data_IF_679520872162
#
_entry.id   IF_679520872162
#
_cell.length_a   1.000
_cell.length_b   1.000
_cell.length_c   1.000
_cell.angle_alpha   90.00
_cell.angle_beta   90.00
_cell.angle_gamma   90.00
#
_symmetry.space_group_name_H-M   'P 1'
#
loop_
_entity.id
_entity.type
_entity.pdbx_description
1 polymer ?
#
# COMPACT_ATOMS: atom_id res chain seq x y z
N UNK A 1 -7.54 20.41 5.97
CA UNK A 1 -8.49 20.50 5.23
C UNK A 1 -8.83 19.34 4.53
N UNK A 2 -8.05 18.71 4.50
CA UNK A 2 -8.84 16.59 4.62
C UNK A 2 -10.21 16.75 5.29
N UNK A 3 -10.63 16.85 6.38
CA UNK A 3 -11.56 17.11 7.25
C UNK A 3 -13.20 17.85 6.55
N UNK A 4 -12.85 19.06 6.00
CA UNK A 4 -14.33 19.58 5.21
C UNK A 4 -14.40 18.83 3.97
N UNK A 5 -13.47 18.13 3.19
CA UNK A 5 -13.54 17.30 2.24
C UNK A 5 -14.59 16.53 2.16
N UNK A 6 -14.13 15.44 3.13
CA UNK A 6 -14.96 13.89 3.78
C UNK A 6 -16.25 14.29 4.07
N UNK A 7 -16.37 15.42 4.95
CA UNK A 7 -17.89 15.75 5.56
C UNK A 7 -18.43 16.12 3.95
N UNK A 8 -17.75 17.14 3.39
CA UNK A 8 -18.50 17.40 1.82
C UNK A 8 -19.16 15.80 1.49
N UNK A 9 -18.22 15.13 0.83
CA UNK A 9 -18.36 13.56 0.31
C UNK A 9 -19.70 13.19 1.00
N UNK A 10 -19.15 12.88 2.71
CA UNK A 10 -20.74 12.31 3.04
C UNK A 10 -21.66 12.98 3.31
N UNK A 11 -21.63 14.14 2.63
CA UNK A 11 -23.43 15.24 3.00
C UNK A 11 -23.72 14.94 1.19
N UNK A 12 -22.78 14.99 0.45
CA UNK A 12 -23.45 14.67 -1.19
C UNK A 12 -24.06 12.97 -0.72
N UNK A 13 -23.21 12.23 -0.58
CA UNK A 13 -23.46 10.75 -0.37
C UNK A 13 -24.67 10.57 0.49
N UNK A 14 -24.76 11.16 1.34
CA UNK A 14 -26.28 10.91 2.31
C UNK A 14 -27.67 11.76 1.59
N UNK A 15 -27.45 12.47 0.95
CA UNK A 15 -28.34 13.17 0.15
C UNK A 15 -28.76 12.98 -0.96
N UNK A 16 -28.19 11.78 -1.54
CA UNK A 16 -28.16 10.83 -2.79
C UNK A 16 -28.96 9.80 -2.29
N UNK A 17 -28.87 9.00 -1.35
CA UNK A 17 -29.34 8.48 -0.41
C UNK A 17 -30.50 8.64 0.23
N UNK A 18 -30.91 10.03 0.49
CA UNK A 18 -32.02 10.56 0.52
C UNK A 18 -33.07 10.35 -0.50
N UNK A 19 -32.19 11.14 -1.64
CA UNK A 19 -32.84 11.53 -2.54
C UNK A 19 -33.74 9.84 -3.11
N UNK A 20 -33.12 8.94 -3.17
CA UNK A 20 -33.29 7.44 -3.98
C UNK A 20 -34.60 6.96 -2.81
N UNK A 21 -33.92 6.97 -1.62
CA UNK A 21 -35.10 6.68 -1.01
C UNK A 21 -36.78 7.48 -0.43
N UNK A 22 -36.79 8.93 -1.09
CA UNK A 22 -37.96 9.47 -1.16
C UNK A 22 -38.38 8.97 -2.58
N UNK A 23 -37.33 9.14 -3.33
CA UNK A 23 -37.92 8.41 -5.30
C UNK A 23 -39.03 7.27 -4.66
N UNK A 24 -38.19 6.10 -3.78
CA UNK A 24 -38.45 4.66 -3.72
C UNK A 24 -40.32 4.91 -3.18
N UNK A 25 -40.11 5.88 -2.46
CA UNK A 25 -41.33 6.11 -1.35
C UNK A 25 -42.22 6.92 -1.73
N UNK A 26 -42.06 7.49 -3.07
CA UNK A 26 -43.19 7.90 -3.95
C UNK A 26 -43.21 7.05 -5.22
N UNK A 27 -42.82 6.16 -5.72
CA UNK A 27 -42.91 4.69 -6.45
C UNK A 27 -44.46 3.98 -5.79
N UNK A 28 -43.80 4.19 -4.41
CA UNK A 28 -44.97 3.35 -3.79
C UNK A 28 -46.28 3.55 -4.11
N UNK A 29 -46.61 4.69 -4.29
CA UNK A 29 -48.45 5.00 -4.96
C UNK A 29 -48.90 4.05 -6.37
N UNK A 30 -48.30 3.49 -6.70
CA UNK A 30 -48.24 2.39 -7.95
C UNK A 30 -48.71 1.12 -7.26
N UNK A 31 -50.17 1.29 -6.99
CA UNK A 31 -50.83 0.24 -6.44
C UNK A 31 -50.98 -1.51 -6.76
N UNK A 32 -50.14 -1.31 -7.92
CA UNK A 32 -50.02 -2.80 -8.26
C UNK A 32 -49.04 -3.29 -8.55
N UNK A 33 -47.78 -3.66 -7.64
CA UNK A 33 -46.73 -4.46 -6.96
C UNK A 33 -46.59 -5.29 -6.03
N UNK A 34 -46.97 -6.64 -6.21
CA UNK A 34 -46.99 -7.21 -4.78
C UNK A 34 -45.53 -6.94 -3.89
N UNK A 35 -46.50 -6.44 -2.85
CA UNK A 35 -45.54 -6.13 -1.81
C UNK A 35 -44.23 -6.58 -1.24
N UNK A 36 -44.04 -7.93 -1.33
CA UNK A 36 -42.46 -8.48 -1.25
C UNK A 36 -41.62 -7.83 -2.25
N UNK A 37 -42.45 -8.27 -3.40
CA UNK A 37 -41.35 -7.59 -5.28
C UNK A 37 -40.66 -6.27 -4.37
N UNK A 38 -42.11 -5.67 -4.23
CA UNK A 38 -41.66 -3.94 -3.45
C UNK A 38 -40.42 -3.76 -2.51
N UNK A 39 -40.31 -4.48 -1.59
CA UNK A 39 -39.37 -4.43 -0.39
C UNK A 39 -37.98 -5.47 -0.60
N UNK A 40 -37.98 -6.26 -2.04
CA UNK A 40 -36.86 -6.83 -2.15
C UNK A 40 -36.10 -5.60 -3.10
N UNK A 41 -37.02 -5.06 -3.97
CA UNK A 41 -36.16 -4.49 -4.54
C UNK A 41 -35.60 -2.79 -3.97
N UNK A 42 -35.97 -2.65 -3.04
CA UNK A 42 -35.82 -1.56 -1.88
C UNK A 42 -34.88 -2.00 -1.29
N UNK A 43 -34.01 -3.26 -1.02
CA UNK A 43 -33.11 -3.76 -0.38
C UNK A 43 -32.28 -3.68 -0.95
N UNK A 44 -32.47 -4.55 -2.52
CA UNK A 44 -31.41 -4.51 -3.19
C UNK A 44 -30.57 -3.33 -3.53
N UNK A 45 -31.47 -2.72 -3.73
CA UNK A 45 -31.58 -0.59 -4.11
C UNK A 45 -30.43 -0.36 -3.16
N UNK A 46 -30.59 -0.52 -1.96
CA UNK A 46 -29.97 -0.18 -0.52
C UNK A 46 -28.36 -0.90 -0.43
N UNK A 47 -28.58 -1.93 -0.33
CA UNK A 47 -27.44 -2.97 -0.75
C UNK A 47 -26.35 -2.83 -1.89
N UNK A 48 -26.95 -2.18 -3.13
CA UNK A 48 -25.71 -1.95 -4.50
C UNK A 48 -25.31 -0.69 -4.04
N UNK A 49 -26.43 0.20 -3.67
CA UNK A 49 -25.94 1.63 -3.25
C UNK A 49 -24.37 1.78 -1.68
N UNK A 50 -25.60 1.37 -1.35
CA UNK A 50 -24.11 0.97 0.16
C UNK A 50 -22.88 0.24 0.13
N UNK A 51 -23.12 -0.74 -0.39
CA UNK A 51 -22.24 -1.71 -1.02
C UNK A 51 -21.25 -1.37 -2.31
N UNK A 52 -20.86 -0.05 -2.87
CA UNK A 52 -20.57 0.85 -4.03
C UNK A 52 -19.78 1.89 -3.03
N UNK A 53 -20.69 2.35 -2.40
CA UNK A 53 -19.82 3.56 -1.47
C UNK A 53 -18.54 2.61 -0.45
N UNK A 54 -19.16 1.77 -0.09
CA UNK A 54 -18.14 1.14 1.22
C UNK A 54 -16.93 0.36 0.12
N UNK A 55 -17.09 -0.32 -0.74
CA UNK A 55 -15.79 -0.64 -1.90
C UNK A 55 -15.07 0.22 -2.23
N UNK A 56 -15.32 1.71 -2.71
CA UNK A 56 -15.17 2.45 -2.89
C UNK A 56 -14.55 3.23 -2.04
N UNK A 57 -14.53 3.85 -0.53
CA UNK A 57 -13.79 3.98 0.09
C UNK A 57 -12.60 2.98 1.11
N UNK A 58 -13.12 1.65 1.37
CA UNK A 58 -12.31 1.10 2.52
C UNK A 58 -12.12 -0.53 1.49
N UNK A 59 -13.06 -0.79 0.50
CA UNK A 59 -13.07 -2.12 -0.02
C UNK A 59 -11.63 -2.75 -0.65
N UNK A 60 -11.48 -1.73 -1.89
CA UNK A 60 -10.00 -1.60 -2.37
C UNK A 60 -8.61 -2.06 -1.42
N UNK A 61 -8.47 -0.78 -0.59
CA UNK A 61 -7.62 -1.05 -0.05
C UNK A 61 -7.58 -2.65 1.02
N UNK A 62 -8.26 -2.79 1.56
CA UNK A 62 -8.49 -4.06 2.22
C UNK A 62 -8.29 -5.03 1.33
N UNK A 63 -8.78 -5.83 0.11
CA UNK A 63 -8.58 -6.38 -0.76
C UNK A 63 -7.48 -6.30 -1.43
N UNK A 64 -6.48 -5.14 -1.93
CA UNK A 64 -5.20 -5.35 -2.55
C UNK A 64 -4.23 -5.00 -1.40
N UNK A 65 -4.69 -4.36 0.13
CA UNK A 65 -3.41 -5.05 1.35
C UNK A 65 -3.63 -6.71 1.50
N UNK A 66 -4.47 -7.50 1.46
CA UNK A 66 -4.62 -8.51 1.70
C UNK A 66 -3.83 -9.67 0.43
N UNK A 67 -3.74 -9.36 -0.53
CA UNK A 67 -2.86 -9.88 -1.71
C UNK A 67 -1.32 -9.42 -1.70
N UNK A 68 -1.71 -7.87 -1.43
CA UNK A 68 0.04 -8.07 -1.08
C UNK A 68 0.62 -8.88 0.19
N UNK A 69 0.03 -8.69 1.51
CA UNK A 69 -0.05 -10.00 2.69
C UNK A 69 0.52 -11.16 1.99
N UNK A 70 -0.38 -11.73 1.09
CA UNK A 70 -0.29 -12.88 0.46
C UNK A 70 0.97 -13.37 -0.24
N UNK A 71 1.53 -12.19 -1.27
CA UNK A 71 2.67 -12.45 -2.05
C UNK A 71 3.88 -12.07 -0.75
N UNK A 72 3.45 -11.18 -0.24
CA UNK A 72 4.79 -11.01 0.75
C UNK A 72 5.36 -12.00 2.15
N UNK A 73 3.71 -13.05 2.26
CA UNK A 73 4.16 -14.32 3.03
C UNK A 73 4.83 -15.31 2.36
N UNK A 74 5.09 -15.06 0.38
CA UNK A 74 5.70 -16.12 -0.16
C UNK A 74 6.94 -15.54 -0.28
N UNK A 75 7.14 -14.54 -0.77
CA UNK A 75 8.89 -14.60 -0.65
C UNK A 75 9.18 -12.81 -0.18
N UNK A 76 8.21 -12.28 0.20
CA UNK A 76 8.85 -11.12 1.18
C UNK A 76 9.68 -11.46 2.60
N UNK A 77 11.02 -10.61 2.58
CA UNK A 77 11.67 -10.68 3.80
C UNK A 77 12.98 -9.73 3.88
N UNK A 78 13.87 -10.42 4.70
CA UNK A 78 15.57 -10.11 4.36
C UNK A 78 16.06 -11.33 4.77
N UNK A 79 16.81 -11.84 3.67
CA UNK A 79 17.64 -12.60 3.97
C UNK A 79 19.20 -12.36 4.01
N UNK A 80 19.88 -12.57 4.88
CA UNK A 80 21.12 -12.09 5.64
C UNK A 80 22.22 -13.15 5.49
N UNK A 81 23.25 -13.34 4.11
CA UNK A 81 24.19 -14.62 4.27
C UNK A 81 25.17 -14.56 5.08
N UNK A 82 25.57 -13.14 5.31
CA UNK A 82 26.84 -12.87 5.83
C UNK A 82 26.57 -11.46 6.40
N UNK A 83 26.96 -11.45 7.82
CA UNK A 83 27.38 -10.12 8.41
C UNK A 83 28.75 -9.55 8.38
N UNK A 84 28.47 -8.15 8.24
CA UNK A 84 29.83 -7.69 8.02
C UNK A 84 29.81 -6.95 9.85
N UNK A 85 31.21 -6.79 10.06
CA UNK A 85 31.17 -5.81 11.60
C UNK A 85 32.18 -4.37 11.04
N UNK A 86 31.43 -3.71 11.07
CA UNK A 86 32.13 -2.04 11.08
C UNK A 86 32.37 -1.57 12.33
N UNK A 87 33.28 -0.75 12.31
CA UNK A 87 33.44 0.55 13.80
C UNK A 87 32.31 1.10 13.66
N UNK A 88 32.47 1.64 15.09
CA UNK A 88 31.57 2.30 15.53
C UNK A 88 31.18 3.35 14.99
N UNK A 89 32.33 4.32 14.37
CA UNK A 89 32.31 5.49 13.63
C UNK A 89 31.22 5.86 12.83
N UNK A 90 31.63 4.28 12.05
CA UNK A 90 30.70 4.12 10.63
C UNK A 90 29.11 4.07 10.69
N UNK A 91 28.77 4.49 12.17
CA UNK A 91 26.89 4.35 12.51
C UNK A 91 26.39 6.37 12.78
N UNK A 92 25.32 6.33 12.71
CA UNK A 92 24.95 7.16 13.62
C UNK A 92 24.32 7.51 14.46
N UNK A 93 24.31 8.10 15.52
CA UNK A 93 23.31 8.20 17.09
C UNK A 93 22.23 7.07 16.94
N UNK A 94 21.26 7.03 15.72
CA UNK A 94 20.36 6.11 15.81
C UNK A 94 21.01 4.77 15.25
N UNK A 95 22.16 4.02 15.34
CA UNK A 95 22.47 2.91 15.25
C UNK A 95 22.45 2.37 13.91
N UNK A 96 22.28 3.79 12.69
CA UNK A 96 22.25 3.49 11.42
C UNK A 96 23.63 3.74 10.36
N UNK A 97 23.90 3.01 9.66
CA UNK A 97 25.21 3.01 8.67
C UNK A 97 24.58 4.81 8.12
N UNK A 98 26.26 4.98 8.32
CA UNK A 98 26.34 6.97 8.12
C UNK A 98 27.12 6.70 6.90
N UNK A 99 27.20 6.28 6.02
CA UNK A 99 27.84 6.33 4.56
C UNK A 99 26.74 5.57 3.46
N UNK A 100 25.85 5.66 3.91
CA UNK A 100 24.37 5.41 2.46
C UNK A 100 24.08 6.40 2.11
N UNK A 101 24.69 6.68 0.35
CA UNK A 101 24.15 7.97 -0.25
C UNK A 101 22.87 7.35 -1.02
N UNK A 102 21.56 7.69 -1.28
CA UNK A 102 20.46 7.60 -1.81
C UNK A 102 20.54 7.68 -3.16
N UNK A 103 21.03 8.77 -3.69
CA UNK A 103 21.45 9.23 -4.87
C UNK A 103 22.70 8.19 -5.77
N UNK A 104 23.48 7.60 -4.82
CA UNK A 104 24.45 6.73 -5.44
C UNK A 104 24.68 6.00 -6.24
N UNK A 105 23.17 5.21 -6.49
CA UNK A 105 22.95 4.32 -7.63
C UNK A 105 23.69 3.18 -6.67
N UNK A 106 24.37 2.55 -7.55
CA UNK A 106 24.98 1.51 -7.44
C UNK A 106 26.30 1.05 -6.07
N UNK A 107 26.89 2.38 -6.15
CA UNK A 107 27.78 3.05 -5.30
C UNK A 107 27.16 3.40 -4.00
N UNK A 108 25.97 3.24 -3.87
CA UNK A 108 25.22 4.44 -2.53
C UNK A 108 25.61 3.72 -1.29
N UNK A 109 26.32 2.74 -1.48
CA UNK A 109 27.14 2.20 0.01
C UNK A 109 28.78 2.55 -0.40
N UNK A 110 29.17 2.97 -1.32
CA UNK A 110 31.01 3.37 -1.50
C UNK A 110 31.07 2.20 -2.50
N UNK A 111 32.92 2.42 -1.93
CA UNK A 111 33.60 1.31 -3.15
C UNK A 111 33.78 0.26 -2.88
N UNK A 112 33.37 -0.36 -1.33
CA UNK A 112 33.34 -1.76 -1.28
C UNK A 112 32.17 -2.52 -1.46
N UNK A 113 31.13 -2.29 -1.78
CA UNK A 113 29.63 -2.95 -1.73
C UNK A 113 29.06 -2.22 -3.00
N UNK A 114 28.89 -2.87 -3.60
CA UNK A 114 27.73 -2.99 -4.72
C UNK A 114 26.47 -2.94 -4.15
N UNK A 115 24.94 -1.79 -4.48
CA UNK A 115 24.21 -2.25 -4.18
C UNK A 115 23.43 -2.05 -5.04
N UNK A 116 22.42 -2.86 -5.43
CA UNK A 116 21.03 -3.31 -6.67
C UNK A 116 19.83 -2.80 -6.26
N UNK A 117 19.48 -1.68 -6.71
CA UNK A 117 17.74 -2.05 -6.29
C UNK A 117 16.87 -2.14 -7.48
N UNK A 118 16.36 -2.98 -7.58
CA UNK A 118 14.91 -3.41 -8.89
C UNK A 118 13.58 -3.21 -8.21
N UNK A 119 13.22 -2.06 -9.05
CA UNK A 119 11.41 -2.08 -8.66
C UNK A 119 10.45 -2.61 -9.96
N UNK A 120 10.10 -3.78 -9.82
CA UNK A 120 9.18 -4.20 -10.53
C UNK A 120 7.75 -3.68 -10.33
N UNK A 121 7.27 -3.38 -11.01
CA UNK A 121 5.57 -2.88 -11.33
C UNK A 121 4.70 -4.60 -11.52
N UNK A 122 3.88 -4.66 -10.38
CA UNK A 122 3.25 -6.33 -10.81
C UNK A 122 1.81 -5.79 -11.16
N UNK A 123 0.94 -4.51 -10.63
CA UNK A 123 0.15 -4.12 -11.25
C UNK A 123 0.44 -2.44 -11.62
N UNK A 124 -0.06 -1.94 -12.70
CA UNK A 124 -0.06 -0.69 -13.39
C UNK A 124 -1.24 0.03 -12.75
N UNK A 125 -1.65 0.79 -11.95
CA UNK A 125 -3.00 1.65 -11.38
C UNK A 125 -2.62 2.71 -12.28
N UNK A 126 -3.79 3.20 -12.87
CA UNK A 126 -4.13 4.94 -13.49
C UNK A 126 -4.31 5.71 -12.04
N UNK A 127 -4.12 6.89 -12.25
CA UNK A 127 -4.51 7.97 -11.64
C UNK A 127 -4.94 7.68 -10.34
N UNK A 128 -6.49 7.32 -9.96
CA UNK A 128 -6.83 6.80 -8.99
C UNK A 128 -7.02 5.39 -8.59
N UNK A 129 -6.47 4.34 -9.64
CA UNK A 129 -6.50 2.76 -8.96
C UNK A 129 -5.10 2.53 -8.56
N UNK A 130 -5.24 1.71 -7.96
CA UNK A 130 -4.14 1.06 -7.54
C UNK A 130 -2.94 0.25 -8.31
N UNK A 131 -1.45 0.93 -7.60
CA UNK A 131 -0.44 0.11 -8.09
C UNK A 131 0.31 -0.54 -7.49
N UNK A 132 0.53 -2.03 -7.55
CA UNK A 132 1.35 -2.66 -6.45
C UNK A 132 2.78 -2.70 -7.28
N UNK A 133 3.77 -2.93 -6.51
CA UNK A 133 4.99 -2.93 -6.97
C UNK A 133 5.90 -3.67 -6.04
N UNK A 134 7.06 -4.79 -6.79
CA UNK A 134 7.58 -5.38 -5.91
C UNK A 134 8.88 -4.93 -5.56
N UNK A 135 9.65 -4.56 -4.94
CA UNK A 135 11.05 -3.98 -4.51
C UNK A 135 11.66 -5.29 -4.18
N UNK A 136 13.30 -5.34 -4.93
CA UNK A 136 14.24 -6.14 -4.66
C UNK A 136 15.68 -5.54 -4.64
N UNK A 137 16.19 -5.73 -3.23
CA UNK A 137 17.37 -4.87 -3.24
C UNK A 137 18.45 -5.99 -2.78
N UNK A 138 19.80 -5.62 -3.10
CA UNK A 138 20.33 -6.76 -2.76
C UNK A 138 21.94 -5.92 -2.82
N UNK A 139 22.80 -6.44 -1.75
CA UNK A 139 24.13 -5.92 -1.05
C UNK A 139 25.39 -7.08 -1.65
N UNK A 140 25.84 -6.57 -2.36
CA UNK A 140 27.08 -7.53 -2.78
C UNK A 140 28.68 -6.74 -2.50
N UNK A 141 29.74 -7.78 -1.53
CA UNK A 141 30.95 -7.37 -1.98
C UNK A 141 31.53 -6.89 -3.11
N UNK A 142 32.52 -6.50 -2.77
CA UNK A 142 33.31 -5.84 -4.40
C UNK A 142 33.96 -6.88 -4.40
N UNK A 143 34.85 -6.98 -3.55
CA UNK A 143 36.28 -7.45 -3.53
C UNK A 143 35.85 -9.23 -4.39
N UNK A 144 35.11 -9.47 -4.38
CA UNK A 144 34.87 -11.04 -4.35
C UNK A 144 33.67 -11.37 -4.99
N UNK A 145 32.61 -10.18 -5.36
CA UNK A 145 31.84 -10.06 -5.74
C UNK A 145 30.40 -11.58 -5.45
N UNK A 146 30.56 -11.13 -4.31
CA UNK A 146 29.51 -12.03 -2.97
C UNK A 146 28.38 -11.52 -2.77
N UNK A 147 27.32 -12.11 -2.84
CA UNK A 147 26.31 -11.68 -1.90
C UNK A 147 26.08 -11.74 -0.61
N UNK A 148 26.02 -10.54 -0.71
CA UNK A 148 26.00 -10.35 1.51
C UNK A 148 24.28 -10.50 2.04
N UNK A 149 23.34 -10.09 1.38
CA UNK A 149 22.08 -9.92 1.86
C UNK A 149 20.82 -9.43 0.57
N UNK A 150 20.31 -9.63 0.78
CA UNK A 150 18.48 -9.04 0.18
C UNK A 150 17.59 -9.06 0.65
N UNK A 151 16.64 -8.28 0.41
CA UNK A 151 15.67 -8.03 0.62
C UNK A 151 14.23 -7.73 -0.12
N UNK A 152 13.55 -8.32 -0.52
CA UNK A 152 12.01 -8.26 -0.87
C UNK A 152 11.33 -7.62 -0.31
N UNK A 153 10.51 -6.60 -1.00
CA UNK A 153 9.03 -5.96 0.06
C UNK A 153 8.05 -6.00 -1.11
N UNK A 154 7.40 -5.69 -0.68
CA UNK A 154 5.86 -5.55 -1.81
C UNK A 154 5.17 -3.65 -1.25
N UNK A 155 4.81 -3.19 -2.18
CA UNK A 155 3.91 -1.77 -1.94
C UNK A 155 3.45 -1.79 -2.59
N UNK A 156 2.02 -1.49 -1.86
CA UNK A 156 1.06 -0.70 -2.80
C UNK A 156 0.60 1.01 -2.54
N UNK A 157 0.28 1.72 -3.43
CA UNK A 157 -0.12 3.15 -3.32
C UNK A 157 -1.35 3.57 -4.23
N UNK A 158 -2.36 3.95 -3.79
CA UNK A 158 -3.39 4.10 -4.42
C UNK A 158 -4.65 3.51 -3.56
N UNK A 159 -5.55 3.55 -4.44
CA UNK A 159 -7.03 3.34 -3.58
C UNK A 159 -7.46 3.81 -2.33
N UNK A 160 -7.17 4.97 -2.99
CA UNK A 160 -7.86 6.08 -1.67
C UNK A 160 -8.66 6.67 -2.69
N UNK A 161 -10.01 7.35 -1.89
CA UNK A 161 -11.12 8.21 -2.53
C UNK A 161 -10.02 9.38 -3.49
N UNK A 162 -10.68 9.49 -4.49
CA UNK A 162 -10.12 11.14 -5.18
C UNK A 162 -10.14 12.24 -4.52
N UNK A 163 -9.25 12.67 -4.30
CA UNK A 163 -8.75 13.98 -3.70
C UNK A 163 -7.46 14.61 -3.76
N UNK A 164 -7.37 15.61 -3.01
CA UNK A 164 -5.82 16.65 -3.14
C UNK A 164 -4.43 15.68 -2.38
N UNK A 165 -4.80 14.87 -1.41
CA UNK A 165 -3.38 14.26 -0.59
C UNK A 165 -2.41 13.37 -1.50
N UNK A 166 -2.08 12.97 -1.20
CA UNK A 166 -1.28 12.08 -1.58
C UNK A 166 -1.44 10.93 -1.29
N UNK A 167 -1.62 9.49 -2.27
CA UNK A 167 -1.88 8.28 -1.98
C UNK A 167 -1.22 7.57 -0.88
N UNK A 168 -2.17 6.92 -0.51
CA UNK A 168 -1.35 6.18 0.99
C UNK A 168 -0.85 4.89 0.73
N UNK A 169 0.55 4.91 1.15
CA UNK A 169 1.23 3.52 0.76
C UNK A 169 0.81 2.65 1.62
N UNK A 170 1.07 1.26 1.48
CA UNK A 170 0.81 0.07 2.16
C UNK A 170 2.49 -0.61 2.03
N UNK A 171 3.26 -0.80 2.33
CA UNK A 171 4.15 -1.77 2.36
C UNK A 171 4.36 -3.17 3.63
N UNK A 172 4.88 -3.88 2.88
CA UNK A 172 5.51 -5.44 3.50
C UNK A 172 6.23 -5.93 3.20
N UNK A 173 7.17 -6.68 3.80
CA UNK A 173 7.21 -6.42 5.28
C UNK A 173 7.37 -4.95 6.12
N UNK A 174 6.06 -5.09 6.85
CA UNK A 174 6.21 -3.92 7.69
C UNK A 174 6.47 -4.20 9.43
N UNK A 175 8.13 -4.56 9.38
CA UNK A 175 8.56 -5.08 10.54
C UNK A 175 9.65 -4.29 11.25
N UNK A 176 9.88 -3.28 10.62
CA UNK A 176 10.62 -1.74 11.28
C UNK A 176 11.74 -2.58 10.65
N UNK A 177 12.13 -3.52 10.27
CA UNK A 177 14.09 -3.88 9.96
C UNK A 177 14.63 -3.96 8.77
N UNK A 178 16.00 -2.72 8.59
CA UNK A 178 16.27 -2.46 7.42
C UNK A 178 17.24 -3.43 7.11
N UNK A 179 17.15 -3.90 5.65
CA UNK A 179 18.59 -5.16 5.02
C UNK A 179 19.53 -4.39 5.56
N UNK A 180 19.95 -2.56 5.64
CA UNK A 180 21.34 -2.20 6.46
C UNK A 180 21.80 -2.69 7.51
N UNK A 181 20.85 -2.52 8.94
CA UNK A 181 20.62 -2.89 9.75
C UNK A 181 20.80 -4.68 10.50
N UNK A 182 20.49 -4.93 9.08
CA UNK A 182 20.35 -6.78 9.41
C UNK A 182 21.87 -6.56 8.85
N UNK A 183 22.20 -6.23 7.95
CA UNK A 183 23.55 -6.42 7.78
C UNK A 183 24.82 -6.25 8.06
N UNK A 184 24.76 -5.04 8.54
CA UNK A 184 26.03 -4.39 9.02
C UNK A 184 25.79 -4.26 11.04
N UNK A 185 26.49 -4.99 11.54
CA UNK A 185 26.71 -4.56 12.74
C UNK A 185 27.86 -3.43 13.61
N UNK A 186 27.73 -3.26 14.87
CA UNK A 186 28.87 -2.96 15.26
C UNK A 186 29.84 -3.78 15.99
N UNK A 187 31.24 -3.25 15.69
CA UNK A 187 31.88 -4.31 16.25
C UNK A 187 32.25 -4.12 17.86
#
# INVERSE_FOLDING_TARGET
>A
MSGLYLLGLIAIWSFVGWLIYRFWLNASTIKKFNIVVYYALGCLLFVVWFGSGFWSFAGKKMYYDAQIRKMCAKDGGIAVFETVKLPADMFNQWGQINFFKPTGGEDALGINYKYISRTIIVKRGEQFSVSIMRHHRQIYRRSDNKLLGEQVSYSRRGGDLPGFWQPSPYICPNNGKSLFNSLFTKR
#
